data_IF_366769105356
#
_entry.id   IF_366769105356
#
_cell.length_a   1.000
_cell.length_b   1.000
_cell.length_c   1.000
_cell.angle_alpha   90.00
_cell.angle_beta   90.00
_cell.angle_gamma   90.00
#
_symmetry.space_group_name_H-M   'P 1'
#
loop_
_entity.id
_entity.type
_entity.pdbx_description
1 polymer ?
#
# COMPACT_ATOMS: atom_id res chain seq x y z
N UNK A 1 -1.92 -9.49 -15.63
CA UNK A 1 -2.62 -11.01 -15.76
C UNK A 1 -4.20 -10.33 -16.06
N UNK A 2 -5.04 -11.45 -17.09
CA UNK A 2 -6.35 -12.00 -17.22
C UNK A 2 -6.73 -12.40 -16.02
N UNK A 3 -8.00 -11.07 -15.96
CA UNK A 3 -9.28 -11.82 -14.96
C UNK A 3 -8.45 -10.49 -13.51
N UNK A 4 -7.00 -10.43 -13.50
CA UNK A 4 -6.75 -9.58 -12.21
C UNK A 4 -7.00 -7.62 -12.59
N UNK A 5 -8.16 -7.47 -11.53
CA UNK A 5 -8.21 -6.03 -11.71
C UNK A 5 -7.88 -4.97 -11.09
N UNK A 6 -7.32 -3.39 -11.17
CA UNK A 6 -6.88 -3.06 -10.19
C UNK A 6 -8.36 -2.49 -9.86
N UNK A 7 -7.74 -2.22 -8.04
CA UNK A 7 -9.43 -2.01 -7.38
C UNK A 7 -8.73 -0.47 -6.28
N UNK A 8 -7.72 0.13 -6.28
CA UNK A 8 -7.35 1.23 -5.64
C UNK A 8 -5.73 1.28 -5.97
N UNK A 9 -5.66 2.92 -6.41
CA UNK A 9 -4.19 3.42 -6.91
C UNK A 9 -3.95 4.56 -6.28
N UNK A 10 -3.32 4.77 -5.40
CA UNK A 10 -2.51 6.11 -4.74
C UNK A 10 -2.50 7.10 -5.84
N UNK A 11 -2.70 8.49 -5.07
CA UNK A 11 -2.56 9.53 -6.16
C UNK A 11 -1.35 10.40 -5.47
N UNK A 12 -0.69 9.99 -4.40
CA UNK A 12 0.10 10.32 -3.38
C UNK A 12 1.19 9.29 -3.12
N UNK A 13 2.52 9.45 -2.16
CA UNK A 13 3.51 9.14 -2.21
C UNK A 13 2.67 8.01 -0.96
N UNK A 14 2.85 6.48 -0.65
CA UNK A 14 2.94 6.07 0.41
C UNK A 14 4.10 5.82 0.82
N UNK A 15 4.47 6.28 1.92
CA UNK A 15 5.84 5.71 2.95
C UNK A 15 5.92 4.45 3.61
N UNK A 16 6.73 3.76 2.68
CA UNK A 16 7.27 2.13 3.66
C UNK A 16 8.79 2.08 3.88
N UNK A 17 9.11 1.88 4.93
CA UNK A 17 10.95 2.45 5.94
C UNK A 17 10.84 3.75 5.58
N UNK A 18 11.87 3.98 4.65
CA UNK A 18 12.44 5.58 4.71
C UNK A 18 12.13 5.77 2.94
N UNK A 19 11.23 5.03 2.30
CA UNK A 19 10.66 5.48 1.28
C UNK A 19 9.91 5.55 1.15
N UNK A 20 8.97 6.40 -0.23
CA UNK A 20 7.68 6.67 -0.74
C UNK A 20 7.37 6.18 -2.21
N UNK A 21 6.30 5.05 -2.39
CA UNK A 21 5.99 4.51 -3.04
C UNK A 21 4.44 4.97 -3.62
N UNK A 22 3.91 4.98 -4.79
CA UNK A 22 2.66 3.96 -5.14
C UNK A 22 2.33 2.96 -5.20
N UNK A 23 1.37 3.06 -4.21
CA UNK A 23 0.46 2.00 -3.90
C UNK A 23 -0.52 1.39 -5.15
N UNK A 24 -0.58 -0.02 -5.24
CA UNK A 24 -2.08 0.11 -6.17
C UNK A 24 -2.34 -1.82 -5.88
N UNK A 25 -3.39 -1.75 -5.27
CA UNK A 25 -4.21 -2.44 -5.23
C UNK A 25 -5.22 -3.64 -6.08
N UNK A 26 -4.97 -4.92 -6.33
CA UNK A 26 -5.32 -5.61 -7.33
C UNK A 26 -6.43 -6.29 -6.60
N UNK A 27 -7.39 -6.92 -7.25
CA UNK A 27 -8.48 -8.27 -6.18
C UNK A 27 -7.58 -9.30 -6.03
N UNK A 28 -6.05 -9.29 -5.93
CA UNK A 28 -5.32 -10.67 -6.03
C UNK A 28 -3.60 -9.87 -4.98
N UNK A 29 -3.42 -8.93 -5.32
CA UNK A 29 -2.31 -8.26 -5.03
C UNK A 29 -2.20 -6.99 -4.40
N UNK A 30 -1.03 -7.06 -3.23
CA UNK A 30 -0.86 -5.39 -2.98
C UNK A 30 0.16 -5.10 -3.91
N UNK A 31 0.53 -4.29 -4.02
CA UNK A 31 2.26 -3.82 -5.51
C UNK A 31 1.98 -2.26 -4.61
N UNK A 32 3.29 -2.08 -3.95
CA UNK A 32 4.40 -0.64 -4.18
C UNK A 32 5.11 -0.72 -4.76
N UNK A 33 5.58 0.00 -5.67
CA UNK A 33 6.02 1.02 -6.68
C UNK A 33 7.00 1.78 -6.53
N UNK A 34 7.95 1.92 -6.12
CA UNK A 34 8.79 3.14 -6.98
C UNK A 34 9.55 3.11 -7.75
N UNK A 35 9.74 4.44 -8.70
CA UNK A 35 10.67 4.83 -9.55
C UNK A 35 11.84 5.48 -9.35
N UNK A 36 13.00 5.01 -9.23
CA UNK A 36 14.59 5.63 -8.76
C UNK A 36 14.86 6.22 -9.93
N UNK A 37 15.10 7.41 -9.58
CA UNK A 37 16.57 8.12 -10.59
C UNK A 37 15.58 8.37 -11.82
N UNK A 38 16.10 9.46 -12.28
CA UNK A 38 16.53 9.56 -13.92
C UNK A 38 17.35 8.96 -15.31
N UNK A 39 18.43 8.83 -14.38
CA UNK A 39 19.75 7.91 -14.87
C UNK A 39 19.90 6.27 -14.71
N UNK A 40 19.62 6.01 -13.66
CA UNK A 40 18.74 4.83 -13.56
C UNK A 40 17.68 4.48 -13.12
N UNK A 41 17.47 4.07 -14.27
CA UNK A 41 15.63 3.80 -14.03
C UNK A 41 15.76 2.00 -13.91
N UNK A 42 15.73 1.98 -11.90
CA UNK A 42 15.85 1.26 -11.51
C UNK A 42 14.23 0.94 -10.76
N UNK A 43 13.25 0.54 -11.49
CA UNK A 43 12.21 0.37 -10.34
C UNK A 43 11.77 -0.15 -9.88
N UNK A 44 11.53 -0.42 -8.34
CA UNK A 44 11.68 -1.40 -7.18
C UNK A 44 10.05 -1.62 -7.05
N UNK A 45 9.69 -3.09 -7.00
CA UNK A 45 8.21 -3.18 -6.83
C UNK A 45 8.05 -4.35 -5.65
N UNK A 46 7.36 -4.01 -5.03
CA UNK A 46 7.16 -4.93 -3.93
C UNK A 46 5.69 -5.84 -4.02
N UNK A 47 5.81 -6.76 -3.95
CA UNK A 47 4.71 -7.48 -4.51
C UNK A 47 4.19 -8.02 -3.14
N UNK A 48 2.70 -8.01 -2.77
CA UNK A 48 2.36 -9.69 -1.82
C UNK A 48 1.07 -9.74 -2.06
N UNK A 49 0.60 -10.69 -1.95
CA UNK A 49 -0.20 -12.00 -2.71
C UNK A 49 -1.40 -12.03 -1.08
N UNK A 50 -2.18 -10.84 -1.76
CA UNK A 50 -3.81 -11.02 -0.39
C UNK A 50 -3.85 -12.45 0.16
N UNK A 51 -4.11 -13.18 -0.46
CA UNK A 51 -4.20 -14.95 0.02
C UNK A 51 -3.21 -15.31 1.19
N UNK A 52 -1.64 -14.51 1.10
CA UNK A 52 -0.89 -15.36 2.15
C UNK A 52 -0.84 -13.66 3.48
N UNK A 53 -2.17 -13.09 3.19
CA UNK A 53 -1.85 -12.22 4.78
C UNK A 53 -2.61 -12.30 5.47
N UNK A 54 -2.20 -12.22 7.02
CA UNK A 54 -2.65 -12.66 8.13
C UNK A 54 -3.18 -11.84 8.92
N UNK A 55 -3.14 -10.49 8.37
CA UNK A 55 -3.91 -9.60 9.26
C UNK A 55 -3.71 -8.57 8.81
N UNK A 56 -4.51 -7.20 8.41
CA UNK A 56 -4.79 -6.24 8.61
C UNK A 56 -5.36 -4.92 9.42
N UNK A 57 -4.35 -3.89 9.68
CA UNK A 57 -5.00 -3.13 10.77
C UNK A 57 -4.56 -1.31 10.41
N UNK A 58 -5.57 -0.75 10.22
CA UNK A 58 -5.65 0.67 10.11
C UNK A 58 -5.40 1.53 11.70
N UNK A 59 -4.94 2.45 11.63
CA UNK A 59 -4.75 3.79 12.80
C UNK A 59 -4.31 4.57 11.88
N UNK A 60 -5.02 5.78 12.87
CA UNK A 60 -4.51 7.17 12.60
C UNK A 60 -4.04 7.88 13.16
N UNK A 61 -2.76 8.87 13.28
CA UNK A 61 -2.22 10.29 14.06
C UNK A 61 -2.63 11.21 13.69
N UNK A 62 -1.94 11.83 14.45
CA UNK A 62 -2.00 13.71 14.50
C UNK A 62 -3.04 14.09 14.86
N UNK A 63 -2.94 15.58 15.20
CA UNK A 63 -3.79 16.02 15.79
C UNK A 63 -4.49 17.24 14.39
N UNK A 64 -3.83 17.69 13.48
CA UNK A 64 -3.98 19.00 12.54
C UNK A 64 -4.09 18.14 11.30
N UNK A 65 -3.09 17.76 11.17
CA UNK A 65 -2.81 16.64 9.90
C UNK A 65 -2.77 15.48 10.28
N UNK A 66 -3.97 14.65 10.01
CA UNK A 66 -3.98 13.37 10.08
C UNK A 66 -2.92 12.38 9.08
N UNK A 67 -2.45 11.39 9.80
CA UNK A 67 -1.74 10.46 8.90
C UNK A 67 -2.86 9.01 9.35
N UNK A 68 -2.91 8.09 7.94
CA UNK A 68 -3.28 6.98 7.89
C UNK A 68 -2.26 6.06 8.22
N UNK A 69 -1.99 4.77 9.42
CA UNK A 69 -1.30 4.01 8.97
C UNK A 69 -1.56 2.71 8.94
N UNK A 70 -1.36 1.71 7.88
CA UNK A 70 -1.99 0.64 8.05
C UNK A 70 -0.75 -0.50 8.46
N UNK A 71 -1.31 -1.42 9.15
CA UNK A 71 0.03 -2.43 9.48
C UNK A 71 -0.71 -3.93 8.75
N UNK A 72 0.17 -4.20 8.23
CA UNK A 72 -0.19 -5.90 7.20
C UNK A 72 1.11 -6.42 7.81
N UNK A 73 0.46 -7.86 7.95
CA UNK A 73 1.11 -8.88 8.93
C UNK A 73 1.22 -9.90 7.64
N UNK A 74 1.94 -10.37 6.91
CA UNK A 74 2.00 -11.31 5.81
C UNK A 74 3.30 -12.24 6.44
N UNK A 75 3.44 -12.94 4.97
CA UNK A 75 4.85 -13.29 5.10
C UNK A 75 6.41 -12.07 5.49
N UNK A 76 6.01 -10.84 5.32
CA UNK A 76 6.55 -9.85 5.56
C UNK A 76 5.96 -8.82 6.69
N UNK A 77 6.20 -8.31 7.58
CA UNK A 77 5.84 -7.13 8.64
C UNK A 77 5.94 -6.12 7.46
N UNK A 78 4.50 -5.20 7.04
CA UNK A 78 4.99 -3.90 6.33
C UNK A 78 3.98 -3.01 6.97
N UNK A 79 4.72 -1.50 7.42
CA UNK A 79 3.95 -0.40 7.97
C UNK A 79 3.91 0.62 6.30
N UNK A 80 2.46 0.91 6.30
CA UNK A 80 2.14 1.79 5.17
C UNK A 80 1.71 3.02 5.71
N UNK A 81 2.26 4.38 5.62
CA UNK A 81 1.84 5.51 6.01
C UNK A 81 1.78 6.74 4.85
N UNK A 82 0.22 7.02 4.87
CA UNK A 82 0.43 8.06 4.37
C UNK A 82 -0.94 9.28 4.61
N UNK A 83 -1.59 9.96 3.72
CA UNK A 83 -2.73 10.65 4.34
C UNK A 83 -3.80 9.71 4.59
N UNK A 84 -4.39 10.53 5.89
CA UNK A 84 -5.61 9.36 6.35
C UNK A 84 -6.90 9.22 5.44
N UNK A 85 -7.08 10.11 4.42
CA UNK A 85 -8.31 9.73 3.41
C UNK A 85 -7.90 8.47 2.64
N UNK A 86 -6.24 8.63 1.80
CA UNK A 86 -6.02 8.19 0.61
C UNK A 86 -5.70 6.23 1.75
N UNK A 87 -5.19 6.55 3.00
CA UNK A 87 -5.01 5.30 3.63
C UNK A 87 -6.63 4.61 3.81
N UNK A 88 -7.08 5.40 4.25
CA UNK A 88 -8.58 4.77 4.44
C UNK A 88 -9.22 4.19 3.31
N UNK A 89 -8.92 4.63 2.60
CA UNK A 89 -9.63 4.13 1.43
C UNK A 89 -8.92 3.05 1.01
N UNK A 90 -7.80 2.81 1.08
CA UNK A 90 -7.32 1.55 0.64
C UNK A 90 -7.31 0.52 1.50
N UNK A 91 -7.47 0.90 2.80
CA UNK A 91 -7.63 -0.13 4.09
C UNK A 91 -9.15 -0.87 3.45
N UNK A 92 -10.15 0.18 3.45
CA UNK A 92 -11.49 -0.09 3.30
C UNK A 92 -11.57 -1.23 1.94
N UNK A 93 -10.59 -1.42 0.47
CA UNK A 93 -10.80 -1.66 -0.26
C UNK A 93 -10.20 -3.38 -0.16
N UNK A 94 -9.04 -3.27 0.62
CA UNK A 94 -8.37 -4.30 0.97
C UNK A 94 -9.49 -5.30 1.84
N UNK A 95 -10.31 -4.59 2.71
CA UNK A 95 -11.45 -5.58 3.65
C UNK A 95 -12.13 -6.33 2.67
N UNK A 96 -12.42 -5.98 1.72
CA UNK A 96 -13.26 -6.88 0.77
C UNK A 96 -12.45 -7.77 -0.12
N UNK A 97 -11.57 -7.87 0.28
CA UNK A 97 -10.15 -9.07 -0.21
C UNK A 97 -10.21 -10.32 0.51
N UNK A 98 -10.64 -10.08 2.11
CA UNK A 98 -9.45 -10.62 2.94
C UNK A 98 -10.40 -11.28 3.73
#
# INVERSE_FOLDING_TARGET
MPGEQTRFHSTGGVRFGAKHYHVILTDRRLLLYAQRGVLFKNDEVIAQKLEELQGVKYSEEGIIEKRGIIRIEGKTHMDLEGSAKEMKALYQQMMQFL
#
